data_IF_892831844041
#
_entry.id   IF_892831844041
#
_cell.length_a   1.000
_cell.length_b   1.000
_cell.length_c   1.000
_cell.angle_alpha   90.00
_cell.angle_beta   90.00
_cell.angle_gamma   90.00
#
_symmetry.space_group_name_H-M   'P 1'
#
loop_
_entity.id
_entity.type
_entity.pdbx_description
1 polymer ?
#
# COMPACT_ATOMS: atom_id res chain seq x y z
N UNK A 1 11.01 -50.68 4.34
CA UNK A 1 9.63 -50.67 5.51
C UNK A 1 9.90 -49.87 6.52
N UNK A 2 9.59 -48.48 6.03
CA UNK A 2 9.94 -46.75 6.84
C UNK A 2 8.81 -46.45 7.75
N UNK A 3 8.74 -46.31 8.86
CA UNK A 3 8.03 -45.80 9.41
C UNK A 3 7.25 -43.91 9.09
N UNK A 4 5.78 -44.02 9.24
CA UNK A 4 5.21 -43.28 9.01
C UNK A 4 5.09 -41.81 9.96
N UNK A 5 5.46 -40.64 9.22
CA UNK A 5 5.27 -39.38 10.36
C UNK A 5 4.10 -38.74 10.49
N UNK A 6 3.80 -38.95 12.40
CA UNK A 6 2.84 -38.69 12.61
C UNK A 6 2.89 -37.28 12.54
N UNK A 7 1.31 -36.78 11.94
CA UNK A 7 1.17 -35.53 11.72
C UNK A 7 0.58 -35.10 13.40
N UNK A 8 1.24 -34.18 13.88
CA UNK A 8 0.25 -33.87 15.86
C UNK A 8 -0.42 -32.52 15.02
N UNK A 9 -1.34 -32.62 14.99
CA UNK A 9 -2.71 -31.51 15.08
C UNK A 9 -2.53 -31.35 16.37
N UNK A 10 -2.12 -30.02 16.51
CA UNK A 10 -2.34 -28.90 17.77
C UNK A 10 -3.23 -28.41 17.51
N UNK A 11 -4.70 -28.15 18.23
CA UNK A 11 -5.90 -27.19 18.29
C UNK A 11 -5.22 -26.09 19.11
N UNK A 12 -5.39 -25.16 19.45
CA UNK A 12 -4.95 -24.17 20.02
C UNK A 12 -6.03 -23.47 20.12
N UNK A 13 -7.24 -23.55 21.14
CA UNK A 13 -8.52 -22.74 20.88
C UNK A 13 -8.38 -21.59 22.46
N UNK A 14 -7.94 -20.00 21.98
CA UNK A 14 -7.78 -19.06 23.26
C UNK A 14 -8.56 -17.84 23.04
N UNK A 15 -9.71 -17.76 23.04
CA UNK A 15 -10.55 -16.71 23.55
C UNK A 15 -10.20 -16.05 24.39
N UNK A 16 -9.61 -15.02 24.29
CA UNK A 16 -9.52 -13.38 24.98
C UNK A 16 -10.19 -12.55 24.98
N UNK A 17 -11.51 -12.09 24.84
CA UNK A 17 -12.09 -11.15 24.43
C UNK A 17 -11.97 -9.80 25.67
N UNK A 18 -10.80 -8.78 25.67
CA UNK A 18 -10.57 -7.88 26.38
C UNK A 18 -11.26 -6.72 25.64
N UNK A 19 -12.63 -5.83 25.88
CA UNK A 19 -13.18 -4.96 26.03
C UNK A 19 -12.60 -3.82 27.01
N UNK A 20 -11.76 -2.86 25.76
CA UNK A 20 -11.45 -2.03 26.51
C UNK A 20 -12.39 -0.57 25.84
N UNK A 21 -12.95 0.04 26.66
CA UNK A 21 -13.49 1.20 26.39
C UNK A 21 -12.79 2.36 26.66
N UNK A 22 -11.91 3.32 25.39
CA UNK A 22 -11.64 4.14 25.13
C UNK A 22 -12.57 5.37 25.11
N UNK A 23 -12.32 6.73 25.76
CA UNK A 23 -13.09 7.98 25.74
C UNK A 23 -12.98 8.81 24.74
N UNK A 24 -13.64 8.46 24.00
CA UNK A 24 -14.21 9.78 22.53
C UNK A 24 -13.66 11.07 22.71
N UNK A 25 -12.15 11.42 23.21
CA UNK A 25 -11.88 13.00 22.66
C UNK A 25 -12.28 13.30 21.16
N UNK A 26 -13.32 14.24 21.28
CA UNK A 26 -14.17 15.25 20.23
C UNK A 26 -12.93 16.16 20.14
N UNK A 27 -11.70 15.93 19.28
CA UNK A 27 -10.70 16.97 18.76
C UNK A 27 -11.58 17.89 17.37
N UNK A 28 -12.17 18.92 17.91
CA UNK A 28 -12.91 20.19 17.18
C UNK A 28 -11.65 20.81 16.44
N UNK A 29 -11.52 20.79 15.39
CA UNK A 29 -11.26 22.28 15.04
C UNK A 29 -9.74 22.70 14.60
N UNK A 30 -9.54 22.83 13.05
CA UNK A 30 -8.52 23.26 12.33
C UNK A 30 -8.82 22.73 11.25
N UNK A 31 -9.30 23.08 10.08
CA UNK A 31 -9.28 24.77 10.18
C UNK A 31 -7.90 25.46 9.27
N UNK A 32 -8.18 25.30 8.09
CA UNK A 32 -7.21 26.48 7.10
C UNK A 32 -5.89 25.26 6.26
N UNK A 33 -6.30 25.04 5.05
CA UNK A 33 -6.07 24.60 3.84
C UNK A 33 -5.94 24.44 2.19
N UNK A 34 -6.16 25.91 2.80
CA UNK A 34 -6.58 26.69 1.43
C UNK A 34 -5.69 26.33 -0.15
N UNK A 35 -5.54 25.00 -0.75
CA UNK A 35 -5.09 25.04 -2.23
C UNK A 35 -4.61 26.27 -2.54
N UNK A 36 -3.24 26.75 -2.64
CA UNK A 36 -3.10 27.99 -3.08
C UNK A 36 -3.00 27.89 -5.08
N UNK A 37 -3.21 28.73 -5.36
CA UNK A 37 -3.58 28.90 -6.98
C UNK A 37 -1.81 28.11 -7.77
N UNK A 38 -2.65 26.82 -8.49
CA UNK A 38 -1.49 25.91 -8.66
C UNK A 38 -1.11 27.06 -10.63
N UNK A 39 0.63 27.65 -10.57
CA UNK A 39 0.94 27.87 -11.37
C UNK A 39 1.11 26.85 -12.80
N UNK A 40 1.00 27.25 -13.69
CA UNK A 40 1.13 26.72 -14.69
C UNK A 40 2.21 25.72 -14.86
N UNK A 41 1.96 24.35 -14.84
CA UNK A 41 2.74 23.58 -14.55
C UNK A 41 2.17 22.15 -13.54
N UNK A 42 1.03 22.50 -13.02
CA UNK A 42 0.40 21.74 -11.96
C UNK A 42 -0.27 20.42 -12.85
N UNK A 43 0.19 19.17 -12.17
CA UNK A 43 0.01 18.38 -12.31
C UNK A 43 -0.47 17.26 -13.42
N UNK A 44 -0.05 17.68 -14.54
CA UNK A 44 0.32 16.97 -16.03
C UNK A 44 1.09 16.01 -16.17
N UNK A 45 1.55 15.07 -15.26
CA UNK A 45 2.47 14.09 -16.00
C UNK A 45 2.77 13.10 -14.40
N UNK A 46 2.38 13.56 -13.47
CA UNK A 46 3.32 12.79 -12.10
C UNK A 46 2.83 11.11 -13.35
N UNK A 47 3.70 10.66 -13.58
CA UNK A 47 3.45 8.63 -13.40
C UNK A 47 3.53 8.37 -12.48
N UNK A 48 2.65 7.56 -12.52
CA UNK A 48 1.89 6.31 -10.87
C UNK A 48 2.99 6.33 -10.89
N UNK A 49 3.64 6.01 -8.93
CA UNK A 49 4.86 5.25 -8.48
C UNK A 49 4.71 4.14 -9.39
N UNK A 50 6.20 3.05 -9.96
CA UNK A 50 5.86 1.97 -9.41
C UNK A 50 5.30 0.86 -8.40
N UNK A 51 4.87 -0.59 -8.78
CA UNK A 51 3.79 -0.69 -7.37
C UNK A 51 5.38 -1.69 -7.00
N UNK A 52 5.68 -1.89 -5.73
CA UNK A 52 6.53 -2.73 -5.28
C UNK A 52 6.18 -3.19 -3.60
N UNK A 53 6.75 -4.40 -3.61
CA UNK A 53 6.70 -4.89 -2.44
C UNK A 53 6.74 -4.23 -1.47
N UNK A 54 7.16 -3.49 -1.69
CA UNK A 54 7.62 -1.66 -0.18
C UNK A 54 6.36 -0.80 -0.28
N UNK A 55 5.56 -0.88 -1.49
CA UNK A 55 4.41 -0.25 -1.41
C UNK A 55 3.28 -0.43 -1.14
N UNK A 56 3.03 -2.27 -1.34
CA UNK A 56 1.97 -2.63 -0.92
C UNK A 56 1.12 -2.42 0.23
N UNK A 57 -0.21 -2.64 0.68
CA UNK A 57 -1.04 -2.65 2.09
C UNK A 57 -0.49 -3.57 2.82
N UNK A 58 0.33 -3.43 4.06
CA UNK A 58 0.45 -5.28 4.87
C UNK A 58 -0.39 -5.26 5.38
N UNK A 59 -1.36 -5.08 5.37
CA UNK A 59 -2.72 -5.94 5.73
C UNK A 59 -3.12 -6.86 4.35
N UNK A 60 -2.98 -6.10 3.26
CA UNK A 60 -3.42 -6.62 2.11
C UNK A 60 -2.53 -8.21 1.44
N UNK A 61 -1.71 -7.71 2.09
CA UNK A 61 0.19 -8.93 2.08
C UNK A 61 -0.40 -9.79 2.74
N UNK A 62 -0.53 -9.14 4.56
CA UNK A 62 -0.87 -10.27 5.04
C UNK A 62 -1.52 -11.66 4.98
N UNK A 63 -3.03 -10.93 4.37
CA UNK A 63 -4.03 -11.62 4.26
C UNK A 63 -3.70 -12.83 2.71
N UNK A 64 -3.00 -11.80 1.66
CA UNK A 64 -2.91 -12.77 0.49
C UNK A 64 -1.40 -13.55 0.74
N UNK A 65 -0.72 -13.14 1.11
CA UNK A 65 0.68 -14.20 1.57
C UNK A 65 0.22 -14.70 2.23
N UNK A 66 -0.87 -15.32 3.56
CA UNK A 66 -1.12 -15.49 4.97
C UNK A 66 0.44 -15.32 5.56
N UNK A 67 0.86 -14.42 6.11
CA UNK A 67 1.95 -13.73 6.69
C UNK A 67 2.30 -14.08 7.70
N UNK A 68 3.26 -15.22 8.32
CA UNK A 68 3.36 -15.41 9.97
C UNK A 68 3.49 -14.09 10.72
N UNK A 69 3.02 -14.09 11.78
CA UNK A 69 2.99 -12.92 13.24
C UNK A 69 4.65 -12.62 12.63
N UNK A 70 5.80 -13.09 12.95
CA UNK A 70 7.13 -12.82 12.57
C UNK A 70 7.43 -12.10 11.16
N UNK A 71 7.13 -12.60 10.18
CA UNK A 71 7.36 -11.58 8.69
C UNK A 71 6.34 -10.46 8.90
N UNK A 72 4.95 -10.31 9.59
CA UNK A 72 4.40 -9.33 9.83
C UNK A 72 5.44 -7.93 10.49
N UNK A 73 5.60 -8.38 11.61
CA UNK A 73 6.25 -7.55 12.22
C UNK A 73 7.22 -7.03 11.56
N UNK A 74 8.39 -8.11 10.78
CA UNK A 74 9.51 -6.96 10.20
C UNK A 74 9.38 -6.76 9.27
N UNK A 75 8.46 -6.82 8.40
CA UNK A 75 7.85 -6.03 7.38
C UNK A 75 7.27 -4.98 7.71
N UNK A 76 6.26 -5.03 8.70
CA UNK A 76 5.93 -3.67 9.19
C UNK A 76 7.07 -2.71 10.13
N UNK A 77 8.69 -3.00 10.18
CA UNK A 77 9.80 -2.62 10.80
C UNK A 77 10.03 -1.56 9.32
N UNK A 78 10.60 -2.63 8.53
CA UNK A 78 10.88 -2.17 7.27
C UNK A 78 10.17 -1.39 6.62
N UNK A 79 9.04 -1.10 6.51
CA UNK A 79 7.91 -0.42 5.70
C UNK A 79 8.01 1.35 6.85
N UNK A 80 8.16 0.97 7.94
CA UNK A 80 8.20 2.26 9.00
C UNK A 80 9.40 3.18 8.94
N UNK A 81 10.78 2.20 8.51
CA UNK A 81 11.70 2.76 8.45
C UNK A 81 12.32 3.23 7.09
N UNK A 82 11.36 3.05 6.13
CA UNK A 82 11.20 3.51 4.76
C UNK A 82 10.09 4.79 4.56
N UNK A 83 9.09 4.74 5.36
CA UNK A 83 8.70 6.22 5.47
C UNK A 83 9.51 6.94 6.52
N UNK A 84 9.92 6.80 7.47
CA UNK A 84 10.65 7.75 8.39
C UNK A 84 11.88 8.09 7.17
N UNK A 85 12.78 7.37 6.31
CA UNK A 85 13.98 7.90 5.32
C UNK A 85 12.86 8.49 4.20
N UNK A 86 12.07 8.26 3.83
CA UNK A 86 10.98 9.22 2.62
C UNK A 86 10.84 10.53 3.09
N UNK A 87 10.85 10.63 4.38
CA UNK A 87 9.72 12.04 4.77
C UNK A 87 10.39 12.89 4.05
N UNK A 88 9.80 14.00 3.67
CA UNK A 88 10.93 15.31 3.61
C UNK A 88 11.18 15.83 4.49
N UNK A 89 12.08 16.41 4.32
CA UNK A 89 12.86 17.22 5.71
C UNK A 89 11.53 18.31 6.13
N UNK A 90 11.17 18.49 7.27
CA UNK A 90 10.24 19.81 7.47
C UNK A 90 10.87 20.77 7.10
N UNK A 91 10.39 21.60 6.10
CA UNK A 91 10.91 23.33 6.21
C UNK A 91 11.02 23.57 7.64
N UNK A 92 12.32 24.36 8.05
CA UNK A 92 12.05 24.88 9.29
C UNK A 92 11.27 26.26 8.80
N UNK A 93 10.97 26.70 9.89
CA UNK A 93 9.78 28.25 9.44
C UNK A 93 11.09 29.31 9.39
N UNK A 94 10.90 29.97 8.63
CA UNK A 94 11.51 31.33 8.25
C UNK A 94 11.56 31.55 9.46
N UNK A 95 12.94 32.52 9.57
CA UNK A 95 13.19 33.30 10.89
C UNK A 95 12.27 34.91 10.92
N UNK A 96 11.38 34.92 10.10
CA UNK A 96 10.45 36.05 10.29
C UNK A 96 8.98 34.94 9.25
N UNK A 97 8.62 34.41 9.33
CA UNK A 97 7.36 33.38 8.77
C UNK A 97 7.47 33.10 7.38
N UNK A 98 8.88 33.77 6.70
CA UNK A 98 9.06 33.33 5.67
C UNK A 98 9.01 32.20 4.53
N UNK A 99 8.28 31.54 3.55
CA UNK A 99 8.00 30.95 3.15
C UNK A 99 9.65 29.93 2.43
N UNK A 100 10.15 28.63 3.07
CA UNK A 100 10.98 28.04 2.73
C UNK A 100 11.26 28.15 1.26
N UNK A 101 12.41 28.49 -0.01
CA UNK A 101 12.35 28.25 -1.23
C UNK A 101 12.35 27.01 -1.61
N UNK A 102 11.79 26.61 -2.55
CA UNK A 102 11.62 25.16 -3.34
C UNK A 102 12.92 24.78 -3.76
N UNK A 103 13.18 23.57 -3.40
CA UNK A 103 14.25 22.80 -3.98
C UNK A 103 14.81 22.96 -5.37
N UNK A 104 16.07 22.88 -5.62
CA UNK A 104 15.99 23.07 -6.86
C UNK A 104 16.13 21.91 -7.76
N UNK A 105 16.89 21.95 -8.85
CA UNK A 105 16.11 20.52 -9.98
C UNK A 105 17.34 19.28 -9.15
N UNK A 106 18.92 19.58 -8.87
CA UNK A 106 19.38 18.74 -8.38
C UNK A 106 18.82 17.83 -7.15
N UNK A 107 18.74 18.82 -6.07
CA UNK A 107 17.98 18.31 -4.88
C UNK A 107 17.23 17.38 -5.32
N UNK A 108 15.78 17.94 -6.13
CA UNK A 108 14.75 16.96 -6.43
C UNK A 108 15.64 15.48 -7.28
N UNK A 109 16.17 15.94 -8.01
CA UNK A 109 16.83 14.33 -8.67
C UNK A 109 17.92 13.52 -7.68
N UNK A 110 18.39 14.47 -6.90
CA UNK A 110 19.10 13.74 -5.49
C UNK A 110 18.09 13.29 -4.69
N UNK A 111 17.36 13.50 -4.08
CA UNK A 111 15.93 12.99 -3.84
C UNK A 111 15.03 12.06 -3.88
N UNK A 112 14.72 12.27 -5.62
CA UNK A 112 14.24 11.06 -5.70
C UNK A 112 15.41 9.71 -6.08
N UNK A 113 16.45 9.83 -6.30
CA UNK A 113 17.36 8.81 -6.00
C UNK A 113 17.50 7.93 -5.13
N UNK A 114 17.74 8.81 -4.25
CA UNK A 114 17.72 8.41 -2.70
C UNK A 114 16.14 7.83 -2.22
N UNK A 115 15.38 8.26 -2.50
CA UNK A 115 13.51 7.51 -2.87
C UNK A 115 13.43 6.30 -3.26
N UNK A 116 14.19 6.09 -4.54
CA UNK A 116 14.22 4.86 -5.54
C UNK A 116 15.06 3.99 -4.86
N UNK A 117 16.21 4.18 -4.30
CA UNK A 117 17.08 3.49 -3.75
C UNK A 117 16.71 2.93 -2.18
N UNK A 118 16.28 3.74 -1.69
CA UNK A 118 15.72 2.89 -0.77
C UNK A 118 14.41 2.26 -0.80
N UNK A 119 13.53 2.27 -1.65
CA UNK A 119 12.43 1.80 -1.91
C UNK A 119 12.77 0.05 -2.57
N UNK A 120 13.80 0.22 -3.49
CA UNK A 120 14.51 -0.91 -3.96
C UNK A 120 15.39 -1.41 -2.66
N UNK A 121 15.90 -1.36 -2.06
CA UNK A 121 16.47 -1.69 -0.63
C UNK A 121 15.19 -2.18 0.08
N UNK A 122 14.01 -1.84 0.24
CA UNK A 122 13.21 -2.12 1.29
C UNK A 122 12.16 -3.01 0.47
N UNK A 123 12.33 -3.36 -0.58
CA UNK A 123 11.67 -4.31 -1.65
C UNK A 123 12.15 -5.48 -1.27
N UNK A 124 13.75 -5.41 -1.72
CA UNK A 124 14.74 -6.90 -1.55
C UNK A 124 14.34 -7.49 -0.34
N UNK A 125 14.68 -6.68 0.94
CA UNK A 125 14.24 -7.27 2.53
C UNK A 125 13.10 -7.77 2.60
N UNK A 126 11.95 -7.24 2.13
CA UNK A 126 10.90 -7.59 2.28
C UNK A 126 10.55 -9.57 1.68
N UNK A 127 11.43 -9.08 0.70
CA UNK A 127 11.72 -10.42 -0.31
C UNK A 127 12.55 -11.32 0.38
N UNK A 128 13.34 -10.83 0.59
CA UNK A 128 14.30 -12.26 1.52
C UNK A 128 13.36 -13.10 2.57
N UNK A 129 12.50 -11.93 3.27
CA UNK A 129 11.68 -13.17 4.18
C UNK A 129 10.28 -13.60 3.49
N UNK A 130 10.24 -13.73 2.51
CA UNK A 130 9.19 -14.18 2.12
C UNK A 130 9.64 -15.98 1.64
N UNK A 131 8.49 -17.13 2.01
CA UNK A 131 9.12 -18.13 1.86
C UNK A 131 9.11 -18.67 0.14
N UNK A 132 9.52 -19.27 -0.27
CA UNK A 132 9.78 -20.07 -1.94
C UNK A 132 8.10 -19.60 -2.63
N UNK A 133 7.12 -20.67 -1.33
CA UNK A 133 5.66 -20.44 -2.45
C UNK A 133 4.89 -18.87 -1.82
N UNK A 134 5.52 -18.09 -1.06
CA UNK A 134 5.36 -16.90 -0.77
C UNK A 134 5.21 -15.97 -2.47
N UNK A 135 6.91 -15.78 -2.27
CA UNK A 135 7.56 -15.26 -3.52
C UNK A 135 6.37 -15.32 -5.00
N UNK A 136 5.97 -16.44 -5.50
CA UNK A 136 5.32 -16.06 -6.93
C UNK A 136 3.73 -15.45 -6.71
N UNK A 137 3.39 -15.45 -5.31
CA UNK A 137 2.25 -15.14 -5.22
C UNK A 137 2.04 -13.53 -5.13
N UNK A 138 3.39 -12.96 -4.58
CA UNK A 138 3.72 -11.44 -4.30
C UNK A 138 4.13 -11.38 -5.56
N UNK A 139 4.60 -11.87 -6.23
CA UNK A 139 4.25 -11.33 -7.82
C UNK A 139 3.09 -11.00 -8.36
N UNK A 140 2.15 -12.01 -8.49
CA UNK A 140 1.01 -11.88 -8.75
C UNK A 140 0.27 -10.43 -7.82
N UNK A 141 0.60 -10.50 -6.69
CA UNK A 141 -0.24 -9.36 -5.99
C UNK A 141 0.91 -7.82 -6.64
N UNK A 142 1.76 -7.90 -7.34
CA UNK A 142 2.82 -6.90 -7.45
C UNK A 142 1.91 -6.32 -8.79
N UNK A 143 1.70 -7.32 -9.33
CA UNK A 143 0.74 -6.85 -10.89
C UNK A 143 -0.77 -6.67 -10.90
N UNK A 144 -1.55 -7.20 -9.95
CA UNK A 144 -2.83 -7.00 -9.63
C UNK A 144 -2.53 -5.52 -9.32
N UNK A 145 -1.99 -5.33 -8.28
CA UNK A 145 -2.05 -4.17 -8.38
C UNK A 145 -1.71 -2.55 -8.94
N UNK A 146 -0.41 -2.87 -9.96
CA UNK A 146 -0.19 -2.05 -11.22
C UNK A 146 -1.34 -2.10 -12.12
N UNK A 147 -2.25 -2.92 -12.12
CA UNK A 147 -3.33 -2.98 -12.96
C UNK A 147 -4.47 -2.51 -12.25
N UNK A 148 -4.72 -2.17 -11.42
CA UNK A 148 -5.89 -1.56 -10.50
C UNK A 148 -5.64 0.16 -10.01
N UNK A 149 -4.01 0.45 -10.45
CA UNK A 149 -3.36 1.58 -10.00
C UNK A 149 -3.93 2.12 -11.65
N UNK A 150 -3.22 1.46 -12.71
CA UNK A 150 -3.90 1.55 -14.26
C UNK A 150 -5.13 2.48 -14.33
N UNK A 151 -5.79 1.23 -14.01
CA UNK A 151 -7.63 1.64 -13.83
C UNK A 151 -8.27 2.66 -12.82
N UNK A 152 -6.94 3.56 -12.13
CA UNK A 152 -7.45 4.45 -11.08
C UNK A 152 -8.37 3.98 -10.09
N UNK A 153 -7.94 2.33 -9.52
CA UNK A 153 -8.40 1.76 -8.13
C UNK A 153 -7.62 2.93 -6.81
N UNK A 154 -8.29 3.31 -6.10
CA UNK A 154 -7.41 3.61 -5.41
C UNK A 154 -6.74 2.35 -4.19
N UNK A 155 -5.15 2.27 -4.02
CA UNK A 155 -4.99 1.41 -3.17
C UNK A 155 -5.35 0.84 -1.82
N UNK A 156 -5.97 2.12 -1.11
CA UNK A 156 -6.81 2.02 -0.06
C UNK A 156 -8.06 1.09 -0.25
N UNK A 157 -8.67 1.53 -1.49
CA UNK A 157 -9.68 0.49 -1.69
C UNK A 157 -9.87 -0.70 -1.18
N UNK A 158 -8.41 -1.17 -2.32
CA UNK A 158 -8.41 -2.81 -2.51
C UNK A 158 -8.60 -3.84 -1.37
N UNK A 159 -8.24 -3.04 0.22
CA UNK A 159 -8.30 -3.73 1.04
C UNK A 159 -9.92 -4.07 1.65
N UNK A 160 -11.07 -3.46 1.30
CA UNK A 160 -11.80 -3.03 1.11
C UNK A 160 -13.14 -4.19 0.70
N UNK A 161 -12.16 -4.38 -0.76
CA UNK A 161 -12.68 -5.33 -2.27
C UNK A 161 -12.67 -6.72 -1.76
N UNK A 162 -11.81 -7.14 -0.77
CA UNK A 162 -11.70 -8.39 0.04
C UNK A 162 -11.23 -9.56 -1.16
N UNK A 163 -10.54 -8.97 -2.30
CA UNK A 163 -10.23 -9.81 -3.87
C UNK A 163 -9.76 -11.43 -3.25
N UNK A 164 -9.95 -12.34 -3.68
CA UNK A 164 -10.00 -13.55 -4.08
C UNK A 164 -8.10 -13.83 -4.72
N UNK A 165 -7.99 -15.18 -4.15
CA UNK A 165 -6.56 -15.94 -4.95
C UNK A 165 -7.30 -15.65 -6.41
N UNK A 166 -8.24 -16.19 -6.95
CA UNK A 166 -8.67 -16.46 -8.47
C UNK A 166 -8.58 -14.93 -9.44
N UNK A 167 -9.02 -14.09 -8.17
CA UNK A 167 -9.44 -13.00 -8.79
C UNK A 167 -8.04 -11.63 -9.10
N UNK A 168 -7.45 -11.90 -7.79
CA UNK A 168 -5.86 -11.76 -7.65
C UNK A 168 -4.99 -12.11 -8.86
N UNK A 169 -5.41 -13.38 -9.65
CA UNK A 169 -4.04 -13.76 -10.76
C UNK A 169 -5.31 -13.50 -11.88
N UNK A 170 -7.21 -13.40 -11.81
CA UNK A 170 -7.26 -13.21 -13.38
C UNK A 170 -7.15 -11.10 -13.53
N UNK A 171 -7.30 -10.47 -12.60
CA UNK A 171 -6.44 -9.25 -12.32
C UNK A 171 -5.40 -9.30 -12.92
N UNK A 172 -3.67 -9.86 -12.81
CA UNK A 172 -2.72 -9.69 -12.52
C UNK A 172 -2.59 -10.20 -14.63
N UNK A 173 -3.35 -11.17 -14.43
CA UNK A 173 -3.57 -11.40 -16.03
C UNK A 173 -3.81 -10.40 -17.19
N UNK A 174 -4.31 -9.52 -16.90
CA UNK A 174 -5.15 -8.53 -17.87
C UNK A 174 -3.83 -7.53 -18.57
N UNK A 175 -2.70 -7.21 -17.59
CA UNK A 175 -1.54 -6.28 -18.01
C UNK A 175 -1.46 -4.97 -17.85
N UNK A 176 -0.66 -3.70 -17.94
CA UNK A 176 -0.62 -2.48 -17.64
C UNK A 176 -1.62 -1.93 -19.01
N UNK A 177 -1.97 -2.39 -20.04
CA UNK A 177 -3.12 -1.93 -20.71
C UNK A 177 -5.14 -2.72 -20.08
N UNK A 178 -4.91 -2.77 -19.24
CA UNK A 178 -6.48 -3.45 -18.63
C UNK A 178 -7.44 -2.05 -18.98
N UNK A 179 -8.52 -2.35 -19.53
CA UNK A 179 -9.43 -1.18 -19.49
C UNK A 179 -9.96 -1.45 -17.37
N UNK A 180 -10.73 -0.24 -17.10
CA UNK A 180 -11.50 -0.34 -16.07
C UNK A 180 -12.68 -1.65 -15.95
N UNK A 181 -13.34 -1.33 -17.06
CA UNK A 181 -14.98 -2.46 -17.40
C UNK A 181 -13.93 -3.98 -17.04
N UNK A 182 -13.17 -3.90 -17.70
CA UNK A 182 -12.19 -5.56 -17.54
C UNK A 182 -12.06 -6.10 -16.18
N UNK A 183 -11.77 -4.92 -15.44
CA UNK A 183 -11.09 -5.30 -14.06
C UNK A 183 -12.95 -5.37 -12.99
N UNK A 184 -13.94 -4.49 -13.50
CA UNK A 184 -15.21 -4.65 -12.35
C UNK A 184 -15.72 -5.70 -13.05
N UNK A 185 -15.79 -6.43 -14.28
CA UNK A 185 -16.48 -7.56 -14.85
C UNK A 185 -15.85 -8.75 -14.09
N UNK A 186 -14.37 -8.94 -13.58
CA UNK A 186 -14.03 -9.40 -12.32
C UNK A 186 -14.62 -9.95 -10.75
N UNK A 187 -15.90 -8.27 -10.54
CA UNK A 187 -15.31 -7.98 -9.40
C UNK A 187 -17.27 -8.92 -9.00
N UNK A 188 -17.43 -8.53 -8.00
CA UNK A 188 -19.06 -9.25 -7.39
C UNK A 188 -19.52 -7.77 -7.24
N UNK A 189 -20.97 -7.78 -7.28
CA UNK A 189 -21.86 -6.50 -6.99
C UNK A 189 -21.76 -5.89 -5.58
N UNK A 190 -21.25 -6.37 -4.61
CA UNK A 190 -20.87 -6.28 -3.47
C UNK A 190 -19.68 -5.36 -4.06
N UNK A 191 -18.19 -5.74 -3.80
CA UNK A 191 -17.41 -5.09 -4.36
C UNK A 191 -17.29 -3.92 -5.33
N UNK A 192 -18.03 -4.00 -6.63
CA UNK A 192 -18.42 -3.16 -7.44
C UNK A 192 -18.86 -1.61 -6.61
N UNK A 193 -20.11 -2.45 -5.80
CA UNK A 193 -20.50 -1.49 -4.57
C UNK A 193 -20.23 -0.29 -3.37
N UNK A 194 -18.85 -1.23 -2.76
CA UNK A 194 -17.65 -0.96 -2.64
C UNK A 194 -16.74 0.02 -2.82
N UNK A 195 -16.12 -0.08 -4.43
CA UNK A 195 -15.90 0.64 -5.08
C UNK A 195 -16.28 1.91 -5.53
N UNK A 196 -17.26 1.80 -5.55
CA UNK A 196 -18.63 3.15 -6.16
C UNK A 196 -18.13 3.89 -5.27
N UNK A 197 -18.67 3.36 -3.35
CA UNK A 197 -18.79 4.59 -2.18
C UNK A 197 -17.32 4.78 -1.61
N UNK A 198 -16.35 4.19 -2.25
CA UNK A 198 -14.82 4.47 -2.19
C UNK A 198 -14.43 5.89 -2.73
N UNK A 199 -15.41 6.16 -3.73
CA UNK A 199 -15.32 7.43 -4.99
C UNK A 199 -15.50 8.86 -4.49
N UNK A 200 -14.41 9.83 -4.53
CA UNK A 200 -14.62 10.95 -3.82
C UNK A 200 -15.99 11.47 -4.38
N UNK A 201 -17.36 12.04 -3.87
CA UNK A 201 -18.29 13.16 -4.58
C UNK A 201 -17.95 13.72 -5.65
N UNK A 202 -18.38 13.63 -6.79
CA UNK A 202 -18.25 14.57 -8.16
C UNK A 202 -19.06 16.34 -7.28
N UNK A 203 -17.94 16.59 -7.31
CA UNK A 203 -18.28 18.21 -7.03
C UNK A 203 -18.36 19.13 -8.23
#
# INVERSE_FOLDING_TARGET
MNPTKQTMTAIFIALLAVASASPVLAQRGGGGGFGGPGGPGGMRGRQPMPVSAATLPLEVMNEYLALTPTQTAQIKTITQTLRETNRPPRPEPGLNGERPAPPTREEREAQRKTMEAAMQKASTEIISLLTDTQKPRLATLVKGFDVLQAVRIPPFAVQDLKLTDDQWIKIAALGTGAKRESVTALLTDVQIAALESARPPRG
#
